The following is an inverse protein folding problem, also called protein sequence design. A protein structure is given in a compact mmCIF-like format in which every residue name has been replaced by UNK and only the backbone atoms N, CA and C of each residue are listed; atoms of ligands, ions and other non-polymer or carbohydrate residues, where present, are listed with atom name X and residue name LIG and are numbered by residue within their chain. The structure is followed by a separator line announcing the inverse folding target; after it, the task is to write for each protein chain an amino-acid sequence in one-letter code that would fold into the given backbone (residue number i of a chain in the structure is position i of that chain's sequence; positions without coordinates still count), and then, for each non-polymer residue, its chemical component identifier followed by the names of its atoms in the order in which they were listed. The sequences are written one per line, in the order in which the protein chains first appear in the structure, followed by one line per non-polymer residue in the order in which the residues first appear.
data_IF_121055312154
#
_entry.id   IF_121055312154
#
_cell.length_a   1.000
_cell.length_b   1.000
_cell.length_c   1.000
_cell.angle_alpha   90.00
_cell.angle_beta   90.00
_cell.angle_gamma   90.00
#
_symmetry.space_group_name_H-M   'P 1'
#
loop_
_entity.id
_entity.type
_entity.pdbx_description
1 polymer ?
#
# COMPACT_ATOMS: atom_id res chain seq x y z
N UNK A 1 -85.08 -14.10 -29.83
CA UNK A 1 -84.32 -14.70 -31.16
C UNK A 1 -83.36 -13.95 -31.54
N UNK A 2 -82.17 -14.09 -32.13
CA UNK A 2 -81.09 -13.53 -32.47
C UNK A 2 -79.81 -12.87 -31.03
N UNK A 3 -78.70 -13.73 -31.11
CA UNK A 3 -77.37 -13.35 -30.20
C UNK A 3 -76.75 -12.44 -31.47
N UNK A 4 -75.76 -11.60 -31.21
CA UNK A 4 -74.90 -10.71 -31.99
C UNK A 4 -73.81 -10.00 -30.48
N UNK A 5 -72.90 -11.01 -30.83
CA UNK A 5 -71.55 -10.96 -31.14
C UNK A 5 -70.65 -9.68 -30.12
N UNK A 6 -70.47 -9.78 -28.83
CA UNK A 6 -69.36 -8.81 -28.33
C UNK A 6 -67.87 -9.13 -28.91
N UNK A 7 -67.53 -7.72 -29.70
CA UNK A 7 -66.26 -7.78 -30.19
C UNK A 7 -65.30 -8.08 -29.33
N UNK A 8 -63.94 -9.33 -30.17
CA UNK A 8 -62.63 -9.14 -29.60
C UNK A 8 -61.87 -8.00 -30.01
N UNK A 9 -61.50 -7.47 -28.83
CA UNK A 9 -60.59 -6.96 -28.48
C UNK A 9 -58.99 -6.91 -27.93
N UNK A 10 -57.80 -8.09 -28.75
CA UNK A 10 -57.13 -8.02 -28.28
C UNK A 10 -55.65 -7.28 -28.21
N UNK A 11 -55.29 -6.58 -27.46
CA UNK A 11 -54.02 -5.55 -27.83
C UNK A 11 -52.87 -6.09 -27.08
N UNK A 12 -52.68 -6.74 -27.99
CA UNK A 12 -51.05 -7.55 -27.98
C UNK A 12 -49.98 -5.92 -27.65
N UNK A 13 -49.86 -6.41 -26.62
CA UNK A 13 -48.78 -5.24 -26.38
C UNK A 13 -47.27 -5.96 -26.75
N UNK A 14 -46.27 -5.28 -27.81
CA UNK A 14 -45.48 -5.79 -28.28
C UNK A 14 -44.44 -4.92 -27.04
N UNK A 15 -43.95 -5.54 -26.48
CA UNK A 15 -43.09 -4.74 -25.25
C UNK A 15 -41.32 -5.30 -26.38
N UNK A 16 -41.09 -4.28 -26.99
CA UNK A 16 -39.47 -3.86 -27.81
C UNK A 16 -38.72 -4.03 -26.92
N UNK A 17 -37.79 -5.06 -26.01
CA UNK A 17 -36.59 -5.50 -25.84
C UNK A 17 -35.52 -4.58 -26.57
N UNK A 18 -35.54 -2.84 -26.16
CA UNK A 18 -33.80 -2.41 -26.59
C UNK A 18 -33.29 -2.97 -26.04
N UNK A 19 -32.28 -4.16 -26.13
CA UNK A 19 -31.27 -4.77 -25.88
C UNK A 19 -30.27 -3.46 -26.29
N UNK A 20 -29.47 -2.99 -25.41
CA UNK A 20 -28.22 -1.97 -25.20
C UNK A 20 -26.90 -3.08 -25.62
N UNK A 21 -26.68 -3.66 -26.56
CA UNK A 21 -25.30 -3.78 -27.14
C UNK A 21 -24.37 -2.87 -26.84
N UNK A 22 -23.45 -3.13 -25.70
CA UNK A 22 -22.25 -2.55 -25.01
C UNK A 22 -21.43 -2.96 -25.71
N UNK A 23 -21.07 -2.42 -27.03
CA UNK A 23 -19.52 -2.80 -27.45
C UNK A 23 -18.68 -2.24 -26.35
N UNK A 24 -17.32 -3.49 -26.45
CA UNK A 24 -16.83 -2.91 -25.73
C UNK A 24 -15.78 -2.51 -26.66
N UNK A 25 -15.11 -0.87 -25.92
CA UNK A 25 -14.20 0.00 -26.86
C UNK A 25 -12.99 -1.01 -26.77
N UNK A 26 -12.13 -0.73 -27.71
CA UNK A 26 -10.80 -1.23 -27.94
C UNK A 26 -10.10 -0.52 -26.85
N UNK A 27 -9.35 -1.85 -26.21
CA UNK A 27 -8.72 -1.67 -25.48
C UNK A 27 -7.46 -1.29 -26.02
N UNK A 28 -7.02 0.04 -26.13
CA UNK A 28 -5.28 0.06 -26.65
C UNK A 28 -4.73 -0.27 -25.71
N UNK A 29 -3.98 -1.30 -25.91
CA UNK A 29 -2.88 -1.64 -25.79
C UNK A 29 -1.67 -0.78 -25.22
N UNK A 30 -1.65 -0.01 -23.85
CA UNK A 30 -0.19 1.04 -23.91
C UNK A 30 0.95 -0.21 -24.39
N UNK A 31 1.69 0.73 -25.28
CA UNK A 31 3.21 -0.21 -25.75
C UNK A 31 3.93 -0.53 -24.27
N UNK A 32 4.41 -1.33 -23.92
CA UNK A 32 5.22 -1.81 -22.91
C UNK A 32 6.35 -1.08 -23.19
N UNK A 33 6.46 -0.42 -21.57
CA UNK A 33 7.80 1.26 -21.58
C UNK A 33 8.66 0.34 -21.00
N UNK A 34 9.48 -0.27 -21.82
CA UNK A 34 11.09 -1.24 -21.38
C UNK A 34 11.65 0.35 -20.98
N UNK A 35 11.16 0.92 -19.88
CA UNK A 35 12.37 2.04 -19.32
C UNK A 35 13.45 0.76 -18.70
N UNK A 36 14.83 1.35 -19.54
CA UNK A 36 15.92 0.39 -18.87
C UNK A 36 16.03 0.86 -17.64
N UNK A 37 16.39 0.48 -16.56
CA UNK A 37 15.87 0.71 -14.94
C UNK A 37 17.00 2.40 -14.67
N UNK A 38 16.70 3.20 -14.77
CA UNK A 38 17.47 4.20 -13.97
C UNK A 38 17.90 3.85 -12.49
N UNK A 39 19.20 4.32 -12.57
CA UNK A 39 20.02 4.44 -11.18
C UNK A 39 19.30 4.17 -10.15
N UNK A 40 18.46 5.03 -10.42
CA UNK A 40 16.76 4.97 -8.82
C UNK A 40 16.15 3.82 -9.02
N UNK A 41 16.03 3.57 -10.34
CA UNK A 41 15.40 1.80 -9.91
C UNK A 41 16.00 0.49 -9.74
N UNK A 42 17.40 1.09 -9.79
CA UNK A 42 18.38 -0.26 -9.19
C UNK A 42 18.58 0.01 -7.64
N UNK A 43 18.56 1.30 -7.19
CA UNK A 43 18.37 1.54 -5.96
C UNK A 43 16.85 1.26 -5.14
N UNK A 44 15.78 1.56 -5.48
CA UNK A 44 15.18 0.96 -5.65
C UNK A 44 14.63 -0.45 -5.27
N UNK A 45 15.23 -1.16 -6.15
CA UNK A 45 15.09 -2.53 -5.84
C UNK A 45 16.16 -3.33 -4.73
N UNK A 46 17.51 -2.36 -4.36
CA UNK A 46 18.07 -3.14 -3.52
C UNK A 46 17.84 -2.55 -2.38
N UNK A 47 17.18 -1.52 -1.99
CA UNK A 47 16.02 -1.32 -0.74
C UNK A 47 15.17 -2.67 -0.29
N UNK A 48 14.49 -2.44 -1.43
CA UNK A 48 13.13 -3.78 -1.59
C UNK A 48 13.77 -5.07 -0.94
N UNK A 49 15.09 -5.39 -1.69
CA UNK A 49 16.02 -7.25 -1.08
C UNK A 49 16.50 -6.74 0.02
N UNK A 50 17.01 -5.73 0.58
CA UNK A 50 17.53 -5.26 2.15
C UNK A 50 16.05 -5.89 2.59
N UNK A 51 15.16 -4.62 3.16
CA UNK A 51 14.39 -4.80 3.99
C UNK A 51 13.61 -6.05 4.27
N UNK A 52 13.65 -6.76 2.58
CA UNK A 52 12.99 -7.96 2.69
C UNK A 52 14.20 -9.40 2.71
N UNK A 53 14.14 -9.02 2.59
CA UNK A 53 15.68 -9.85 3.36
C UNK A 53 15.53 -10.74 4.41
N UNK A 54 15.49 -12.20 5.02
CA UNK A 54 15.23 -13.55 6.10
C UNK A 54 16.06 -12.45 7.28
N UNK A 55 17.18 -11.91 6.98
CA UNK A 55 17.81 -11.40 8.17
C UNK A 55 17.42 -10.13 8.87
N UNK A 56 15.88 -9.74 7.98
CA UNK A 56 15.28 -8.66 8.62
C UNK A 56 14.01 -9.16 9.43
N UNK A 57 13.97 -10.88 9.34
CA UNK A 57 13.10 -11.71 10.00
C UNK A 57 11.84 -11.24 10.14
N UNK A 58 11.23 -10.86 9.40
CA UNK A 58 9.51 -10.07 8.63
C UNK A 58 9.46 -8.92 9.59
N UNK A 59 10.85 -8.32 10.23
CA UNK A 59 10.51 -6.86 10.86
C UNK A 59 8.86 -6.57 11.62
N UNK A 60 8.91 -7.46 12.93
CA UNK A 60 7.58 -7.45 13.94
C UNK A 60 7.63 -6.35 14.73
N UNK A 61 6.91 -5.43 14.97
CA UNK A 61 6.47 -4.08 15.62
C UNK A 61 7.74 -4.51 16.86
N UNK A 62 8.47 -3.56 17.40
CA UNK A 62 9.58 -3.99 18.57
C UNK A 62 10.55 -5.48 18.40
N UNK A 63 10.68 -6.20 17.12
CA UNK A 63 11.53 -7.14 17.15
C UNK A 63 12.84 -6.63 16.65
N UNK A 64 14.17 -7.82 16.39
CA UNK A 64 15.25 -7.26 16.06
C UNK A 64 15.07 -6.90 15.27
N UNK A 65 14.73 -8.19 13.73
CA UNK A 65 14.48 -7.12 12.45
C UNK A 65 14.14 -5.92 12.74
N UNK A 66 13.04 -5.59 13.33
CA UNK A 66 12.40 -4.40 13.32
C UNK A 66 13.14 -3.12 13.59
N UNK A 67 14.16 -3.66 14.50
CA UNK A 67 15.25 -2.48 14.52
C UNK A 67 16.03 -2.16 13.84
N UNK A 68 16.55 -3.42 12.90
CA UNK A 68 17.61 -3.93 11.53
C UNK A 68 17.31 -2.41 10.73
N UNK A 69 15.66 -3.17 10.57
CA UNK A 69 15.45 -2.07 9.56
C UNK A 69 14.92 -0.57 9.53
N UNK A 70 14.64 -0.22 10.79
CA UNK A 70 14.57 1.06 11.24
C UNK A 70 16.16 1.54 11.01
N UNK A 71 17.68 0.82 11.40
CA UNK A 71 18.47 1.39 11.38
C UNK A 71 18.86 1.53 10.00
N UNK A 72 18.51 0.85 9.31
CA UNK A 72 18.86 0.83 7.68
C UNK A 72 18.27 2.06 7.36
N UNK A 73 16.96 2.04 7.49
CA UNK A 73 16.44 3.03 6.87
C UNK A 73 16.62 4.89 7.15
N UNK A 74 17.39 4.75 8.77
CA UNK A 74 17.54 6.19 9.13
C UNK A 74 18.89 6.23 8.56
N UNK A 75 19.70 5.39 8.46
CA UNK A 75 21.19 5.35 6.97
C UNK A 75 21.30 6.27 5.84
N UNK A 76 19.86 5.23 5.23
CA UNK A 76 19.49 5.61 3.84
C UNK A 76 18.96 6.93 3.85
N UNK A 77 18.29 7.70 4.64
CA UNK A 77 17.62 8.72 4.87
C UNK A 77 18.74 10.32 5.49
N UNK A 78 19.78 9.05 6.33
CA UNK A 78 21.18 10.45 6.50
C UNK A 78 22.12 10.33 5.19
N UNK A 79 22.26 9.41 4.23
CA UNK A 79 22.74 9.17 3.30
C UNK A 79 22.30 10.24 2.25
N UNK A 80 21.15 10.34 2.25
CA UNK A 80 20.23 11.17 1.12
C UNK A 80 20.00 13.06 1.81
N UNK A 81 21.01 13.34 2.91
CA UNK A 81 20.91 14.46 3.32
C UNK A 81 19.26 14.87 3.81
N UNK A 82 18.19 14.02 4.21
CA UNK A 82 17.09 13.97 4.92
C UNK A 82 17.03 14.21 6.52
N UNK A 83 16.82 15.78 7.13
CA UNK A 83 17.09 16.21 7.90
C UNK A 83 16.05 15.29 9.24
N UNK A 84 16.37 15.45 10.22
CA UNK A 84 15.05 14.90 11.28
C UNK A 84 13.86 15.69 10.88
N UNK A 85 12.99 15.65 12.06
CA UNK A 85 12.25 16.63 12.31
C UNK A 85 13.12 17.20 13.94
N UNK A 86 12.13 18.57 13.79
CA UNK A 86 12.54 19.35 15.24
C UNK A 86 12.18 18.02 16.61
N UNK A 87 11.28 17.34 16.35
CA UNK A 87 11.07 16.76 17.36
C UNK A 87 11.83 15.54 17.85
N UNK A 88 12.95 15.39 16.69
CA UNK A 88 14.01 14.50 16.62
C UNK A 88 13.64 13.37 15.62
N UNK A 89 14.59 12.42 14.95
CA UNK A 89 14.42 10.48 13.78
C UNK A 89 13.58 10.55 14.39
N UNK A 90 13.70 10.18 15.35
CA UNK A 90 12.90 8.15 15.90
C UNK A 90 11.80 9.24 16.85
N UNK A 91 11.21 8.51 16.71
CA UNK A 91 9.73 9.07 17.59
C UNK A 91 8.94 7.47 18.34
N UNK A 92 9.82 7.05 19.38
CA UNK A 92 9.19 5.69 19.94
C UNK A 92 7.42 5.82 20.72
N UNK A 93 6.85 5.00 20.72
CA UNK A 93 5.42 4.80 20.86
C UNK A 93 5.66 3.22 22.11
N UNK A 94 4.37 3.51 22.46
CA UNK A 94 3.61 2.26 23.56
C UNK A 94 2.61 2.60 23.28
N UNK A 95 1.94 1.02 22.98
CA UNK A 95 0.91 0.99 22.49
C UNK A 95 0.04 -0.73 22.80
N UNK A 96 -1.41 -0.46 23.68
CA UNK A 96 -1.91 -1.87 24.08
C UNK A 96 -2.91 -2.16 22.84
N UNK A 97 -2.27 -3.25 22.41
CA UNK A 97 -3.31 -3.98 21.18
C UNK A 97 -3.91 -4.97 22.06
N UNK A 98 -4.14 -6.37 20.30
CA UNK A 98 -4.95 -7.39 20.87
C UNK A 98 -4.42 -8.32 19.81
N UNK A 99 -4.09 -9.75 19.91
CA UNK A 99 -3.78 -10.67 19.07
C UNK A 99 -4.71 -11.21 19.30
N UNK A 100 -4.56 -12.39 18.69
CA UNK A 100 -5.72 -14.10 18.91
C UNK A 100 -5.29 -14.49 20.91
N UNK A 101 -4.33 -14.40 21.06
CA UNK A 101 -3.96 -14.85 22.31
C UNK A 101 -4.23 -13.96 23.80
N UNK A 102 -4.34 -13.28 23.06
CA UNK A 102 -5.11 -11.94 24.35
C UNK A 102 -4.78 -10.52 24.18
N UNK A 103 -4.20 -9.62 25.00
CA UNK A 103 -3.93 -8.16 25.13
C UNK A 103 -2.35 -8.33 25.05
N UNK A 104 -1.78 -7.69 24.37
CA UNK A 104 -0.57 -7.56 23.59
C UNK A 104 -0.03 -6.03 24.20
N UNK A 105 1.21 -5.48 24.46
CA UNK A 105 1.79 -4.21 24.76
C UNK A 105 2.56 -4.27 23.42
N UNK A 106 2.85 -3.55 22.83
CA UNK A 106 3.64 -2.83 21.18
C UNK A 106 4.43 -2.05 21.51
N UNK A 107 5.58 -1.86 21.26
CA UNK A 107 6.65 -0.86 21.40
C UNK A 107 7.07 -0.70 20.55
N UNK A 108 7.02 0.53 19.50
CA UNK A 108 7.58 0.69 18.00
C UNK A 108 8.00 1.81 18.06
N UNK A 109 8.69 2.45 16.95
CA UNK A 109 9.51 3.54 16.84
C UNK A 109 9.21 4.17 15.35
N UNK A 110 8.35 5.61 14.67
CA UNK A 110 8.19 5.73 14.36
C UNK A 110 9.72 6.51 13.38
N UNK A 111 9.96 7.00 12.12
CA UNK A 111 10.59 7.58 11.63
C UNK A 111 10.13 8.60 10.79
N UNK A 112 10.81 10.08 11.37
CA UNK A 112 10.36 11.03 10.74
C UNK A 112 11.87 11.94 9.99
N UNK A 113 11.73 12.12 8.41
CA UNK A 113 12.59 12.84 7.38
C UNK A 113 11.89 13.94 7.05
N UNK A 114 12.45 15.19 7.05
CA UNK A 114 12.08 16.42 6.40
C UNK A 114 13.00 16.80 5.72
N UNK A 115 12.09 17.45 4.80
CA UNK A 115 13.00 18.26 3.75
C UNK A 115 12.40 19.93 3.87
N UNK A 116 13.05 20.70 3.98
CA UNK A 116 12.46 22.07 4.10
C UNK A 116 12.33 22.30 2.90
N UNK A 117 11.32 23.39 3.08
CA UNK A 117 10.81 24.13 1.82
C UNK A 117 11.54 25.13 1.79
N UNK A 118 12.01 25.36 0.27
CA UNK A 118 13.02 26.83 0.18
C UNK A 118 12.07 27.93 -0.08
N UNK A 119 10.77 28.20 0.05
CA UNK A 119 9.94 29.17 -0.07
C UNK A 119 9.04 29.21 1.03
N UNK A 120 7.97 28.50 1.56
CA UNK A 120 7.06 27.90 2.02
C UNK A 120 7.48 27.23 3.03
N UNK A 121 7.88 27.14 4.46
CA UNK A 121 8.74 26.24 5.41
C UNK A 121 7.53 25.96 6.14
N UNK A 122 6.25 26.14 6.44
CA UNK A 122 5.14 26.06 7.15
C UNK A 122 4.26 25.61 6.87
N UNK A 123 4.13 24.94 5.24
CA UNK A 123 3.17 23.92 4.84
C UNK A 123 4.10 22.79 4.57
N UNK A 124 3.43 21.61 4.93
CA UNK A 124 3.79 20.16 4.82
C UNK A 124 3.10 19.41 3.66
N UNK A 125 3.85 18.62 2.77
CA UNK A 125 3.58 17.17 2.29
C UNK A 125 3.99 16.35 3.13
N UNK A 126 3.22 15.17 3.08
CA UNK A 126 3.00 14.21 4.20
C UNK A 126 3.08 12.75 3.03
N UNK A 127 4.35 12.17 2.86
CA UNK A 127 4.09 10.78 2.37
C UNK A 127 4.61 9.76 3.12
N UNK A 128 3.98 8.49 3.76
CA UNK A 128 4.38 7.78 4.21
C UNK A 128 4.52 6.57 3.88
N UNK A 129 4.86 5.41 4.97
CA UNK A 129 4.40 3.94 4.58
C UNK A 129 4.73 3.23 6.13
N UNK A 130 4.39 2.05 6.13
CA UNK A 130 5.01 1.00 7.76
C UNK A 130 5.68 0.26 7.26
N UNK A 131 7.27 0.37 7.91
CA UNK A 131 7.97 -0.48 7.75
C UNK A 131 7.67 -2.04 8.48
N UNK A 132 7.37 -2.42 9.15
CA UNK A 132 7.09 -3.41 10.10
C UNK A 132 6.32 -4.06 9.37
N UNK A 133 6.48 -5.70 9.47
CA UNK A 133 5.75 -6.88 9.03
C UNK A 133 5.18 -7.86 10.21
N UNK A 134 5.03 -8.88 9.50
CA UNK A 134 4.18 -10.14 10.29
C UNK A 134 5.20 -10.53 11.27
N UNK A 135 6.57 -10.62 10.74
CA UNK A 135 7.80 -11.38 11.80
C UNK A 135 7.32 -12.69 11.31
N UNK A 136 8.07 -13.79 12.45
CA UNK A 136 8.18 -15.14 12.21
C UNK A 136 6.98 -16.00 12.70
N UNK A 137 6.54 -16.65 11.87
CA UNK A 137 5.14 -17.77 12.46
C UNK A 137 5.48 -18.83 11.83
N UNK A 138 4.84 -19.59 13.15
CA UNK A 138 5.71 -20.86 12.66
C UNK A 138 7.09 -21.73 12.05
N UNK A 139 7.71 -20.99 12.34
CA UNK A 139 8.94 -20.76 11.28
C UNK A 139 8.80 -20.36 10.06
N UNK A 140 8.23 -20.09 9.67
CA UNK A 140 7.91 -19.20 8.46
C UNK A 140 8.75 -17.60 8.69
N UNK A 141 9.34 -17.56 7.52
CA UNK A 141 9.18 -15.72 7.91
C UNK A 141 8.42 -15.06 7.04
N UNK A 142 7.52 -14.21 7.29
CA UNK A 142 6.85 -13.45 6.32
C UNK A 142 7.89 -11.99 5.67
N UNK A 143 8.58 -11.93 4.53
CA UNK A 143 9.18 -10.77 4.68
C UNK A 143 8.78 -9.84 4.10
N UNK A 144 7.49 -9.78 3.56
CA UNK A 144 6.89 -8.21 3.83
C UNK A 144 7.10 -7.20 2.56
N UNK A 145 7.53 -8.06 1.24
CA UNK A 145 8.44 -7.53 0.23
C UNK A 145 7.14 -6.70 -0.45
N UNK A 146 5.68 -7.01 -0.15
CA UNK A 146 4.88 -6.02 -1.12
C UNK A 146 4.13 -5.23 0.44
N UNK A 147 4.49 -5.65 1.59
CA UNK A 147 3.63 -5.35 2.45
C UNK A 147 4.60 -5.31 3.78
N UNK A 148 5.65 -4.21 3.84
CA UNK A 148 5.65 -2.91 2.88
C UNK A 148 6.64 -2.84 2.55
N UNK A 149 8.07 -3.32 2.40
CA UNK A 149 9.06 -3.26 1.73
C UNK A 149 9.07 -2.33 1.05
N UNK A 150 8.16 -2.24 -0.21
CA UNK A 150 7.93 -2.01 -1.72
C UNK A 150 7.32 -0.38 -1.29
N UNK A 151 7.03 -0.10 -0.43
CA UNK A 151 6.65 1.65 0.10
C UNK A 151 7.30 2.74 0.46
N UNK A 152 8.42 1.30 1.15
CA UNK A 152 9.46 2.16 2.21
C UNK A 152 10.42 2.54 1.36
#
# INVERSE_FOLDING_TARGET
MRPVLASLSVIAAALTLAACETTPAPVVEAPAVEAAPSGDYAQLMDDLRILSADDMQGRDTGSEGGAKARDYIVGRLEALGVQPSPMGRLQPWEMLGRTREGTKTYNGTNIIGVIPGTRVADKYIVVTAHYDHVGVNDGQIFNGADDNASGV
#
